data_IF_983783372430
#
_entry.id   IF_983783372430
#
_cell.length_a   1.000
_cell.length_b   1.000
_cell.length_c   1.000
_cell.angle_alpha   90.00
_cell.angle_beta   90.00
_cell.angle_gamma   90.00
#
_symmetry.space_group_name_H-M   'P 1'
#
loop_
_entity.id
_entity.type
_entity.pdbx_description
1 polymer ?
#
# COMPACT_ATOMS: atom_id res chain seq x y z
N UNK A 1 3.09 -27.98 30.40
CA UNK A 1 3.58 -26.53 29.42
C UNK A 1 4.14 -27.13 27.83
N UNK A 2 3.18 -26.58 27.44
CA UNK A 2 3.59 -26.95 25.88
C UNK A 2 4.94 -26.18 25.75
N UNK A 3 6.18 -27.12 24.97
CA UNK A 3 7.53 -26.89 24.65
C UNK A 3 7.39 -25.98 23.59
N UNK A 4 8.28 -24.60 24.01
CA UNK A 4 8.40 -23.87 22.90
C UNK A 4 9.66 -23.72 22.00
N UNK A 5 9.30 -24.05 20.68
CA UNK A 5 10.15 -23.53 19.84
C UNK A 5 9.92 -22.38 18.90
N UNK A 6 11.05 -21.71 19.27
CA UNK A 6 11.07 -20.23 18.75
C UNK A 6 11.25 -20.38 17.31
N UNK A 7 10.14 -19.36 16.82
CA UNK A 7 9.52 -19.48 15.05
C UNK A 7 11.40 -18.51 14.59
N UNK A 8 11.84 -17.53 15.35
CA UNK A 8 12.76 -16.25 15.77
C UNK A 8 13.44 -16.10 16.11
N UNK A 9 15.00 -16.17 15.58
CA UNK A 9 15.99 -15.64 16.87
C UNK A 9 16.05 -14.19 17.32
N UNK A 10 15.71 -13.52 18.25
CA UNK A 10 16.17 -12.43 18.75
C UNK A 10 17.06 -11.34 17.24
N UNK A 11 17.88 -11.54 17.10
CA UNK A 11 18.29 -11.29 15.57
C UNK A 11 17.36 -10.94 14.46
N UNK A 12 16.77 -11.71 14.21
CA UNK A 12 15.64 -11.73 13.54
C UNK A 12 14.26 -10.91 13.62
N UNK A 13 14.24 -10.81 15.11
CA UNK A 13 13.16 -9.98 15.51
C UNK A 13 13.41 -8.98 15.78
N UNK A 14 14.91 -8.20 16.06
CA UNK A 14 15.19 -7.15 15.94
C UNK A 14 15.26 -6.72 14.52
N UNK A 15 15.50 -7.08 13.57
CA UNK A 15 15.43 -6.83 12.23
C UNK A 15 14.19 -6.22 11.45
N UNK A 16 13.01 -7.36 12.18
CA UNK A 16 11.68 -7.10 11.35
C UNK A 16 11.12 -6.08 12.08
N UNK A 17 10.96 -5.87 13.78
CA UNK A 17 10.63 -4.73 14.30
C UNK A 17 11.31 -3.40 13.71
N UNK A 18 13.02 -3.28 13.45
CA UNK A 18 13.11 -1.53 13.09
C UNK A 18 12.64 -1.60 11.41
N UNK A 19 12.55 -2.47 10.75
CA UNK A 19 11.76 -2.39 9.14
C UNK A 19 10.38 -1.92 9.43
N UNK A 20 9.65 -2.30 10.47
CA UNK A 20 7.89 -1.97 10.64
C UNK A 20 8.08 -0.35 11.53
N UNK A 21 9.56 -0.26 12.28
CA UNK A 21 9.19 0.82 12.74
C UNK A 21 9.16 2.50 12.18
N UNK A 22 9.99 2.17 11.37
CA UNK A 22 11.04 2.56 9.54
C UNK A 22 9.85 3.26 9.02
N UNK A 23 8.44 2.21 9.00
CA UNK A 23 7.63 2.41 7.81
C UNK A 23 6.48 3.40 8.73
N UNK A 24 6.31 3.45 9.78
CA UNK A 24 5.19 4.62 10.28
C UNK A 24 6.00 5.49 11.61
N UNK A 25 7.35 5.98 11.10
CA UNK A 25 7.87 6.94 11.80
C UNK A 25 7.43 8.05 11.57
N UNK A 26 7.03 8.71 12.88
CA UNK A 26 7.01 9.97 12.92
C UNK A 26 5.45 11.14 12.04
N UNK A 27 4.65 10.13 12.03
CA UNK A 27 3.17 10.38 10.89
C UNK A 27 3.80 10.28 9.49
N UNK A 28 4.52 9.54 8.89
CA UNK A 28 4.88 8.65 8.25
C UNK A 28 3.81 7.47 7.69
N UNK A 29 3.04 7.17 6.48
CA UNK A 29 2.31 6.47 5.93
C UNK A 29 3.42 5.41 4.79
N UNK A 30 2.31 4.61 4.12
CA UNK A 30 2.56 3.93 2.64
C UNK A 30 1.94 4.87 1.32
N UNK A 31 2.38 4.35 0.43
CA UNK A 31 1.91 4.25 -0.36
C UNK A 31 1.68 3.06 -1.42
N UNK A 32 1.04 2.95 -1.49
CA UNK A 32 0.12 1.46 -1.91
C UNK A 32 0.19 1.94 -3.44
N UNK A 33 1.72 1.54 -4.37
CA UNK A 33 2.03 1.47 -5.86
C UNK A 33 1.95 -0.01 -6.36
N UNK A 34 0.61 -1.23 -6.02
CA UNK A 34 0.47 -2.29 -5.96
C UNK A 34 -0.26 -2.87 -7.12
N UNK A 35 -0.42 -1.70 -7.84
CA UNK A 35 -1.88 -1.85 -8.49
C UNK A 35 -1.24 -3.08 -9.56
N UNK A 36 -1.97 -4.30 -10.07
CA UNK A 36 -1.58 -5.41 -11.14
C UNK A 36 -1.83 -4.57 -12.16
N UNK A 37 -1.18 -5.10 -13.34
CA UNK A 37 -1.57 -4.65 -14.98
C UNK A 37 -2.85 -4.36 -15.12
N UNK A 38 -3.83 -5.25 -14.81
CA UNK A 38 -5.17 -5.12 -15.32
C UNK A 38 -5.74 -3.60 -14.29
N UNK A 39 -5.55 -3.85 -12.93
CA UNK A 39 -5.52 -2.96 -11.98
C UNK A 39 -5.31 -1.59 -12.65
N UNK A 40 -4.33 -1.32 -13.10
CA UNK A 40 -3.46 -0.03 -13.50
C UNK A 40 -4.10 0.17 -14.38
N UNK A 41 -4.47 -0.37 -15.81
CA UNK A 41 -5.00 -0.55 -16.73
C UNK A 41 -6.75 0.32 -16.64
N UNK A 42 -7.47 -0.27 -15.97
CA UNK A 42 -8.68 0.58 -15.31
C UNK A 42 -8.44 1.96 -14.67
N UNK A 43 -7.56 2.32 -14.58
CA UNK A 43 -7.31 3.51 -13.53
C UNK A 43 -6.72 4.34 -15.06
N UNK A 44 -5.28 4.12 -15.93
CA UNK A 44 -5.28 4.53 -16.85
C UNK A 44 -6.28 4.71 -18.62
N UNK A 45 -6.94 3.97 -18.16
CA UNK A 45 -8.15 4.38 -18.95
C UNK A 45 -9.31 5.39 -18.67
N UNK A 46 -9.88 6.05 -17.27
CA UNK A 46 -10.38 6.71 -16.99
C UNK A 46 -9.22 8.18 -17.37
N UNK A 47 -8.29 7.90 -17.38
CA UNK A 47 -7.42 9.58 -18.15
C UNK A 47 -7.49 9.47 -19.81
N UNK A 48 -7.83 8.12 -20.03
CA UNK A 48 -7.88 8.03 -22.23
C UNK A 48 -6.46 7.68 -22.00
N UNK A 49 -5.69 7.06 -21.07
CA UNK A 49 -4.37 6.53 -21.41
C UNK A 49 -4.17 5.08 -22.07
N UNK A 50 -3.08 4.77 -22.54
CA UNK A 50 -3.56 3.74 -22.46
C UNK A 50 -1.98 2.80 -22.01
N UNK A 51 -3.04 1.21 -21.85
CA UNK A 51 -2.23 0.40 -20.68
C UNK A 51 -1.05 -0.03 -21.24
N UNK A 52 0.06 0.35 -21.51
CA UNK A 52 1.68 -0.32 -22.03
C UNK A 52 2.15 -0.13 -20.73
N UNK A 53 3.21 -1.06 -20.48
CA UNK A 53 4.48 -0.86 -19.50
C UNK A 53 5.24 0.16 -19.11
N UNK A 54 5.08 1.40 -20.73
CA UNK A 54 6.02 2.41 -20.73
C UNK A 54 5.17 3.69 -19.73
N UNK A 55 3.67 3.37 -20.22
CA UNK A 55 2.92 4.52 -19.43
C UNK A 55 2.78 4.06 -18.18
N UNK A 56 2.92 2.55 -17.61
CA UNK A 56 2.94 1.97 -15.91
C UNK A 56 3.79 2.62 -15.19
N UNK A 57 5.49 2.38 -16.13
CA UNK A 57 6.79 2.56 -15.47
C UNK A 57 6.60 4.01 -15.23
N UNK A 58 6.05 5.64 -16.48
CA UNK A 58 5.98 6.28 -16.92
C UNK A 58 5.38 6.58 -15.46
N UNK A 59 4.35 6.66 -15.51
CA UNK A 59 3.27 6.86 -13.96
C UNK A 59 4.02 6.48 -12.58
N UNK A 60 4.75 5.27 -12.21
CA UNK A 60 5.30 5.34 -10.74
C UNK A 60 6.69 6.10 -11.33
N UNK A 61 7.70 6.36 -11.93
CA UNK A 61 8.64 7.14 -12.09
C UNK A 61 8.40 8.85 -11.58
N UNK A 62 7.48 9.49 -12.28
CA UNK A 62 6.52 10.52 -11.59
C UNK A 62 6.48 10.24 -9.93
N UNK A 63 5.71 9.50 -9.30
CA UNK A 63 5.70 9.25 -7.79
C UNK A 63 6.98 9.19 -7.46
N UNK A 64 8.07 8.44 -7.78
CA UNK A 64 9.26 7.94 -7.35
C UNK A 64 10.42 8.74 -7.37
N UNK A 65 10.10 9.52 -8.94
CA UNK A 65 11.07 11.04 -8.96
C UNK A 65 10.75 12.58 -8.21
N UNK A 66 10.19 12.52 -7.52
CA UNK A 66 9.53 13.65 -6.47
C UNK A 66 11.25 14.05 -5.45
N UNK A 67 11.62 15.21 -5.68
CA UNK A 67 12.37 15.57 -4.67
C UNK A 67 12.13 15.27 -3.04
N UNK A 68 13.42 15.07 -2.67
CA UNK A 68 13.47 14.42 -0.90
C UNK A 68 12.56 14.87 -0.14
N UNK A 69 11.65 15.89 -0.05
CA UNK A 69 10.43 15.88 0.16
C UNK A 69 9.93 15.21 0.90
N UNK A 70 9.46 14.09 -0.55
CA UNK A 70 8.76 12.88 -0.17
C UNK A 70 9.29 11.74 1.20
N UNK A 71 10.32 11.73 1.37
CA UNK A 71 11.04 11.14 2.74
C UNK A 71 10.18 11.51 3.80
N UNK A 72 9.45 13.08 3.75
CA UNK A 72 9.22 13.32 5.26
C UNK A 72 7.47 12.64 5.62
N UNK A 73 6.76 12.26 4.45
CA UNK A 73 5.47 11.92 4.50
C UNK A 73 5.23 10.23 3.99
N UNK A 74 6.43 9.48 2.73
CA UNK A 74 6.62 8.39 2.66
C UNK A 74 7.03 7.52 3.89
N UNK A 75 6.79 6.30 4.70
CA UNK A 75 7.97 5.43 5.23
C UNK A 75 8.33 4.30 4.24
N UNK A 76 7.23 3.96 3.56
CA UNK A 76 7.18 2.61 2.85
C UNK A 76 6.49 2.91 1.52
N UNK A 77 6.53 2.17 0.56
CA UNK A 77 6.09 2.24 -0.76
C UNK A 77 5.87 0.86 -1.31
N UNK A 78 4.34 -0.07 -1.71
CA UNK A 78 4.05 -1.34 -2.27
C UNK A 78 4.73 -1.33 -3.39
N UNK A 79 4.94 -2.12 -3.59
CA UNK A 79 5.65 -2.10 -5.34
C UNK A 79 4.67 -3.48 -5.85
N UNK A 80 3.98 -3.39 -6.86
CA UNK A 80 3.84 -4.47 -7.92
C UNK A 80 5.18 -5.20 -8.59
N UNK A 81 4.91 -6.66 -9.02
CA UNK A 81 6.51 -7.33 -9.67
C UNK A 81 6.86 -6.39 -10.31
N UNK A 82 6.14 -6.07 -11.49
CA UNK A 82 6.94 -5.48 -12.58
C UNK A 82 7.68 -4.06 -12.33
N UNK A 83 7.41 -3.08 -11.09
CA UNK A 83 7.48 -2.27 -10.75
C UNK A 83 9.03 -2.50 -10.15
N UNK A 84 9.15 -3.50 -9.22
CA UNK A 84 10.16 -3.59 -8.25
C UNK A 84 11.75 -4.15 -9.68
N UNK A 85 11.56 -4.30 -10.72
CA UNK A 85 12.66 -4.34 -11.87
C UNK A 85 12.61 -3.49 -12.92
N UNK A 86 11.46 -2.75 -12.75
CA UNK A 86 11.10 -1.59 -13.64
C UNK A 86 12.56 -0.49 -13.27
N UNK A 87 13.20 0.70 -14.00
CA UNK A 87 14.35 1.53 -13.99
C UNK A 87 13.29 2.57 -14.16
N UNK A 88 13.88 3.72 -13.66
CA UNK A 88 13.50 5.20 -14.12
C UNK A 88 14.29 5.50 -15.70
N UNK A 89 13.92 6.53 -16.06
CA UNK A 89 14.66 6.94 -17.79
C UNK A 89 16.13 7.34 -17.80
N UNK A 90 16.49 7.41 -16.27
CA UNK A 90 18.10 6.76 -16.28
C UNK A 90 18.63 5.62 -16.30
N UNK A 91 18.14 4.62 -16.17
CA UNK A 91 18.41 3.07 -15.91
C UNK A 91 18.67 3.00 -14.55
N UNK A 92 18.19 3.66 -13.67
CA UNK A 92 18.29 3.36 -12.65
C UNK A 92 16.68 2.64 -11.56
N UNK A 93 17.09 1.46 -11.10
CA UNK A 93 15.85 0.70 -10.30
C UNK A 93 15.15 1.25 -9.51
N UNK A 94 13.90 1.65 -9.80
CA UNK A 94 13.09 2.21 -8.44
C UNK A 94 13.21 1.79 -6.98
N UNK A 95 13.62 0.65 -7.05
CA UNK A 95 13.51 0.47 -5.66
C UNK A 95 15.02 0.73 -5.11
N UNK A 96 16.21 1.38 -5.61
CA UNK A 96 17.27 1.82 -5.89
C UNK A 96 17.10 3.10 -4.75
N UNK A 97 16.32 4.28 -5.74
CA UNK A 97 15.49 5.38 -5.69
C UNK A 97 14.86 5.30 -4.25
N UNK A 98 14.18 4.67 -4.13
CA UNK A 98 13.31 4.53 -3.27
C UNK A 98 13.69 4.47 -2.01
N UNK A 99 15.16 3.58 -1.95
CA UNK A 99 15.91 3.65 -0.83
C UNK A 99 17.15 4.22 -0.22
N UNK A 100 17.87 5.41 -1.41
CA UNK A 100 18.54 6.39 -1.04
C UNK A 100 17.94 7.09 -0.46
N UNK A 101 16.33 7.31 -0.63
CA UNK A 101 15.85 8.49 0.20
C UNK A 101 15.44 7.67 1.44
N UNK A 102 15.84 6.58 1.94
CA UNK A 102 15.19 6.21 3.10
C UNK A 102 14.20 5.47 3.22
N UNK A 103 13.26 5.15 1.97
CA UNK A 103 12.08 4.54 1.98
C UNK A 103 11.75 3.54 1.73
N UNK A 104 11.46 2.68 3.16
CA UNK A 104 11.47 1.14 2.77
C UNK A 104 10.32 0.19 1.65
N UNK A 105 11.04 -0.28 0.58
CA UNK A 105 10.60 -1.09 -0.31
C UNK A 105 9.85 -2.48 0.51
N UNK A 106 8.26 -2.58 -0.43
CA UNK A 106 7.43 -3.43 0.25
C UNK A 106 6.93 -4.28 -1.55
N UNK A 107 6.38 -5.45 -1.21
CA UNK A 107 6.20 -6.07 -2.77
C UNK A 107 4.63 -6.79 -1.86
N UNK A 108 4.04 -6.52 -2.94
CA UNK A 108 2.41 -7.54 -3.05
C UNK A 108 2.59 -8.98 -3.58
N UNK A 109 2.56 -9.81 -2.86
CA UNK A 109 2.49 -11.27 -2.57
C UNK A 109 1.57 -12.22 -3.28
N UNK A 110 0.05 -12.04 -2.66
CA UNK A 110 -1.09 -12.39 -3.32
C UNK A 110 -1.02 -12.39 -4.63
N UNK A 111 -1.52 -13.96 -5.29
CA UNK A 111 -1.65 -14.08 -6.63
C UNK A 111 -3.33 -13.79 -6.88
N UNK A 112 -4.06 -13.08 -6.08
CA UNK A 112 -5.63 -12.84 -5.97
C UNK A 112 -6.69 -13.94 -5.52
N UNK A 113 -8.00 -13.70 -5.55
CA UNK A 113 -8.43 -14.33 -5.00
C UNK A 113 -9.29 -15.47 -5.97
N UNK A 114 -9.84 -16.24 -5.05
CA UNK A 114 -10.72 -17.27 -5.34
C UNK A 114 -11.40 -17.94 -4.83
N UNK A 115 -12.97 -17.78 -5.74
CA UNK A 115 -14.02 -18.02 -5.12
C UNK A 115 -14.40 -19.56 -4.06
N UNK A 116 -15.21 -19.10 -2.85
CA UNK A 116 -15.20 -20.54 -2.04
C UNK A 116 -16.75 -20.82 -2.45
N UNK A 117 -16.23 -22.15 -2.70
CA UNK A 117 -17.47 -23.07 -3.28
C UNK A 117 -18.83 -23.35 -1.80
N UNK A 118 -19.99 -23.25 -2.09
CA UNK A 118 -20.50 -23.28 -1.22
C UNK A 118 -20.71 -21.61 -0.25
N UNK A 119 -20.18 -20.99 -0.85
CA UNK A 119 -20.53 -19.57 0.05
C UNK A 119 -21.52 -18.81 -0.92
N UNK A 120 -21.83 -17.67 -1.15
CA UNK A 120 -22.51 -16.80 -1.34
C UNK A 120 -21.48 -15.30 -2.08
N UNK A 121 -20.66 -16.07 -3.10
CA UNK A 121 -19.55 -15.42 -3.81
C UNK A 121 -19.23 -14.51 -2.69
N UNK A 122 -18.38 -15.36 -2.09
CA UNK A 122 -17.18 -15.02 -0.95
C UNK A 122 -15.75 -15.53 -1.43
N UNK A 123 -14.84 -15.01 -1.31
CA UNK A 123 -13.52 -15.43 -1.73
C UNK A 123 -12.37 -16.05 -0.58
N UNK A 124 -11.80 -16.76 -0.94
CA UNK A 124 -10.26 -17.12 -0.33
C UNK A 124 -9.20 -15.73 -1.07
N UNK A 125 -8.10 -16.19 -0.83
CA UNK A 125 -6.70 -15.49 -1.83
C UNK A 125 -5.85 -16.62 -1.25
N UNK A 126 -4.98 -16.65 -3.03
CA UNK A 126 -4.33 -17.31 -3.46
C UNK A 126 -2.99 -17.41 -3.62
N UNK A 127 -1.52 -17.55 -3.56
CA UNK A 127 -0.31 -17.51 -3.83
C UNK A 127 0.52 -17.90 -2.27
N UNK A 128 0.18 -19.14 -1.27
CA UNK A 128 1.36 -19.64 -0.94
C UNK A 128 2.02 -20.73 -1.18
N UNK A 129 1.73 -21.08 -2.39
CA UNK A 129 2.55 -22.08 -2.90
C UNK A 129 4.03 -21.28 -3.18
N UNK A 130 5.22 -21.69 -3.42
CA UNK A 130 6.22 -21.25 -3.48
C UNK A 130 6.60 -19.81 -2.71
N UNK A 131 5.94 -19.54 -1.86
CA UNK A 131 6.28 -18.21 -1.65
C UNK A 131 7.47 -17.52 -0.54
N UNK A 132 7.95 -18.87 0.20
CA UNK A 132 8.87 -18.85 0.92
C UNK A 132 10.10 -19.01 -0.45
N UNK A 133 10.28 -19.12 -1.39
CA UNK A 133 11.12 -19.02 -2.37
C UNK A 133 11.22 -17.79 -2.87
N UNK A 134 9.58 -17.49 -3.03
CA UNK A 134 10.01 -15.99 -3.68
C UNK A 134 9.63 -14.79 -2.53
N UNK A 135 9.38 -14.66 -1.28
CA UNK A 135 10.15 -13.88 -0.64
C UNK A 135 11.59 -13.88 0.11
N UNK A 136 12.38 -14.90 -0.25
CA UNK A 136 13.87 -14.84 -0.37
C UNK A 136 14.34 -14.13 -1.62
N UNK A 137 13.67 -14.60 -2.48
CA UNK A 137 13.98 -13.72 -3.75
C UNK A 137 13.96 -12.23 -3.97
N UNK A 138 12.82 -11.89 -3.27
CA UNK A 138 12.48 -10.69 -3.25
C UNK A 138 13.13 -9.87 -2.14
N UNK A 139 13.61 -10.26 -1.03
CA UNK A 139 14.67 -9.92 0.01
C UNK A 139 15.84 -9.87 -0.77
N UNK A 140 16.35 -10.59 -1.39
CA UNK A 140 17.51 -10.42 -1.68
C UNK A 140 17.23 -9.07 -3.04
N UNK A 141 16.56 -9.06 -3.74
CA UNK A 141 16.29 -8.12 -4.89
C UNK A 141 16.23 -6.73 -4.07
N UNK A 142 15.87 -6.91 -2.47
CA UNK A 142 15.69 -5.50 -1.68
C UNK A 142 14.22 -5.18 -1.73
N UNK A 143 13.13 -5.96 -1.33
CA UNK A 143 12.25 -5.77 -0.76
C UNK A 143 12.26 -5.88 0.44
N UNK A 144 11.60 -5.41 2.07
CA UNK A 144 11.83 -5.31 3.05
C UNK A 144 10.56 -6.22 3.86
N UNK A 145 9.38 -5.85 3.48
CA UNK A 145 8.37 -5.95 3.70
C UNK A 145 7.14 -6.68 2.77
N UNK A 146 6.25 -7.06 3.05
CA UNK A 146 4.86 -7.72 2.16
C UNK A 146 3.55 -7.27 2.32
N UNK A 147 3.19 -7.18 1.13
CA UNK A 147 1.39 -7.16 1.09
C UNK A 147 0.84 -7.78 1.05
N UNK A 148 -0.43 -8.82 1.74
CA UNK A 148 -1.38 -9.76 1.06
C UNK A 148 -2.33 -9.22 1.43
N UNK A 149 -3.96 -9.52 0.68
CA UNK A 149 -4.96 -8.96 0.76
C UNK A 149 -5.87 -10.00 0.78
N UNK A 150 -6.38 -9.81 1.80
CA UNK A 150 -7.58 -10.80 2.04
C UNK A 150 -8.88 -9.75 1.97
N UNK A 151 -10.11 -10.39 1.12
CA UNK A 151 -11.58 -9.60 1.07
C UNK A 151 -12.63 -10.30 1.84
N UNK A 152 -13.33 -9.33 2.44
CA UNK A 152 -14.48 -10.02 3.08
C UNK A 152 -16.02 -8.90 2.49
N UNK A 153 -16.80 -9.08 2.47
CA UNK A 153 -18.33 -8.50 2.38
C UNK A 153 -19.17 -8.64 3.40
N UNK A 154 -19.74 -7.45 3.40
CA UNK A 154 -20.68 -7.36 4.29
C UNK A 154 -21.87 -7.41 3.69
N UNK A 155 -22.69 -8.42 3.68
CA UNK A 155 -24.32 -8.59 3.97
C UNK A 155 -25.37 -9.72 4.50
N UNK A 156 -26.34 -9.02 4.30
CA UNK A 156 -27.54 -10.25 5.20
C UNK A 156 -26.52 -11.70 5.48
N UNK A 157 -25.91 -12.54 4.45
CA UNK A 157 -25.07 -13.81 4.97
C UNK A 157 -23.71 -13.69 5.14
N UNK A 158 -22.76 -12.43 4.80
CA UNK A 158 -21.88 -12.58 4.81
C UNK A 158 -21.12 -11.64 5.70
N UNK A 159 -20.00 -11.64 6.48
CA UNK A 159 -19.08 -12.57 6.35
C UNK A 159 -19.33 -14.06 6.45
N UNK A 160 -19.04 -15.38 6.13
CA UNK A 160 -19.78 -16.64 6.36
C UNK A 160 -18.62 -16.93 7.83
N UNK A 161 -18.47 -17.33 8.70
CA UNK A 161 -17.59 -18.09 9.40
C UNK A 161 -16.94 -19.20 8.72
N UNK A 162 -16.63 -19.52 7.26
CA UNK A 162 -15.77 -20.35 6.05
C UNK A 162 -14.76 -19.61 5.63
N UNK A 163 -15.52 -18.22 5.56
CA UNK A 163 -14.90 -16.81 4.51
C UNK A 163 -14.34 -16.48 5.91
N UNK A 164 -14.11 -16.31 7.13
CA UNK A 164 -13.54 -15.45 8.06
C UNK A 164 -12.60 -16.44 8.47
N UNK A 165 -12.54 -17.89 8.64
CA UNK A 165 -11.87 -19.24 9.04
C UNK A 165 -10.28 -19.07 8.18
N UNK A 166 -10.97 -18.72 6.92
CA UNK A 166 -10.28 -19.15 5.51
C UNK A 166 -8.78 -18.02 5.10
N UNK A 167 -10.07 -16.70 5.43
CA UNK A 167 -8.93 -15.47 5.14
C UNK A 167 -7.85 -15.39 5.97
N UNK A 168 -7.80 -15.68 7.49
CA UNK A 168 -7.38 -15.78 8.88
C UNK A 168 -6.16 -16.43 8.95
N UNK A 169 -6.28 -17.93 8.33
CA UNK A 169 -5.73 -19.15 8.31
C UNK A 169 -4.59 -18.56 7.34
N UNK A 170 -5.14 -18.28 5.92
CA UNK A 170 -4.17 -17.67 4.94
C UNK A 170 -3.36 -16.66 5.00
N UNK A 171 -3.61 -15.35 5.77
CA UNK A 171 -3.33 -13.97 6.21
C UNK A 171 -2.08 -14.86 7.24
N UNK A 172 -2.56 -15.86 8.25
CA UNK A 172 -1.26 -16.55 9.41
C UNK A 172 -0.11 -17.42 8.88
N UNK A 173 -0.41 -17.79 7.70
CA UNK A 173 0.19 -18.39 6.71
C UNK A 173 1.59 -17.78 6.07
N UNK A 174 1.03 -16.84 5.40
CA UNK A 174 1.30 -15.30 4.66
C UNK A 174 2.20 -15.04 5.85
N UNK A 175 2.45 -14.76 7.02
CA UNK A 175 2.54 -13.58 7.57
C UNK A 175 3.90 -14.75 8.57
N UNK A 176 3.95 -15.52 8.54
CA UNK A 176 5.01 -16.76 9.06
C UNK A 176 5.71 -17.01 7.71
N UNK A 177 5.66 -16.85 7.05
CA UNK A 177 6.54 -16.92 5.52
C UNK A 177 7.42 -16.46 5.16
N UNK A 178 6.55 -15.02 5.50
CA UNK A 178 7.50 -13.65 4.77
C UNK A 178 8.35 -13.52 6.19
N UNK A 179 8.13 -13.59 7.84
CA UNK A 179 9.08 -13.69 8.80
C UNK A 179 10.04 -14.03 8.85
N UNK A 180 9.94 -15.53 8.31
CA UNK A 180 10.90 -16.51 8.16
C UNK A 180 12.05 -15.97 7.07
N UNK A 181 11.53 -15.81 5.89
CA UNK A 181 12.58 -14.68 4.94
C UNK A 181 12.73 -13.30 5.38
N UNK A 182 12.72 -13.01 6.34
CA UNK A 182 13.77 -11.74 7.10
C UNK A 182 12.67 -10.16 6.46
N UNK A 183 11.41 -10.93 5.59
CA UNK A 183 10.50 -9.55 5.48
C UNK A 183 9.35 -9.47 6.36
N UNK A 184 9.17 -7.78 6.99
CA UNK A 184 7.69 -7.86 7.59
C UNK A 184 6.39 -7.66 7.16
N UNK A 185 5.65 -8.74 7.42
CA UNK A 185 4.66 -8.81 6.93
C UNK A 185 3.08 -8.00 7.92
N UNK A 186 3.79 -7.96 8.97
CA UNK A 186 2.52 -6.87 9.97
C UNK A 186 3.57 -5.79 10.60
N UNK A 187 3.10 -4.65 10.54
CA UNK A 187 3.83 -3.43 10.87
C UNK A 187 3.12 -3.28 12.31
N UNK A 188 4.44 -2.22 13.25
CA UNK A 188 4.28 -1.92 14.56
C UNK A 188 3.02 -0.93 14.91
N UNK A 189 2.32 -1.06 13.82
CA UNK A 189 1.51 0.27 13.51
C UNK A 189 -0.20 -0.28 12.52
N UNK A 190 -0.94 0.22 12.81
CA UNK A 190 -2.11 0.59 11.89
C UNK A 190 -2.26 1.16 10.75
N UNK A 191 -1.95 0.98 9.36
CA UNK A 191 -1.94 1.57 8.10
C UNK A 191 -3.14 1.26 7.65
N UNK A 192 -4.36 2.24 8.05
CA UNK A 192 -5.54 2.47 6.77
C UNK A 192 -5.69 2.06 5.55
N UNK A 193 -6.32 1.21 4.84
CA UNK A 193 -6.50 1.08 3.69
C UNK A 193 -7.59 2.66 3.33
N UNK A 194 -7.39 3.02 2.64
CA UNK A 194 -8.53 4.17 2.32
C UNK A 194 -9.72 3.71 1.42
N UNK A 195 -10.07 2.25 0.83
CA UNK A 195 -11.27 2.18 0.46
C UNK A 195 -11.61 3.01 -0.77
N UNK A 196 -13.14 3.05 -0.78
CA UNK A 196 -13.35 4.40 -2.06
C UNK A 196 -13.69 5.35 -1.56
N UNK A 197 -12.88 5.69 -0.49
CA UNK A 197 -13.13 7.60 0.00
C UNK A 197 -12.69 7.92 -0.99
N UNK A 198 -13.09 9.47 -1.59
CA UNK A 198 -12.18 10.48 -1.82
C UNK A 198 -10.74 10.70 -1.00
N UNK A 199 -10.25 11.33 -1.82
CA UNK A 199 -8.54 11.50 -1.50
C UNK A 199 -9.14 12.22 0.34
N UNK A 200 -9.68 13.44 0.06
CA UNK A 200 -10.14 14.31 1.52
C UNK A 200 -10.77 13.29 2.51
N UNK A 201 -11.73 12.67 1.87
CA UNK A 201 -12.57 12.17 3.19
C UNK A 201 -11.55 11.05 3.78
N UNK A 202 -10.26 10.26 3.42
CA UNK A 202 -9.28 9.42 3.81
C UNK A 202 -8.31 10.23 4.51
N UNK A 203 -8.30 11.60 4.15
CA UNK A 203 -7.64 12.57 5.26
C UNK A 203 -8.20 12.41 6.28
N UNK A 204 -9.45 13.18 6.56
CA UNK A 204 -9.86 13.51 7.38
C UNK A 204 -10.26 12.74 8.08
N UNK A 205 -10.60 11.66 7.54
CA UNK A 205 -10.97 10.44 8.38
C UNK A 205 -9.48 9.87 9.64
N UNK A 206 -8.45 10.11 8.76
CA UNK A 206 -7.73 9.20 9.90
C UNK A 206 -7.08 10.66 10.75
N UNK A 207 -7.29 11.71 10.34
CA UNK A 207 -7.05 13.26 11.10
C UNK A 207 -7.94 12.91 12.37
N UNK A 208 -9.15 12.10 12.06
CA UNK A 208 -10.18 11.90 13.09
C UNK A 208 -10.09 11.05 14.33
N UNK A 209 -9.40 10.31 13.40
CA UNK A 209 -8.84 8.69 14.28
C UNK A 209 -7.70 9.13 15.17
N UNK A 210 -7.12 10.15 14.91
CA UNK A 210 -5.60 10.47 15.66
C UNK A 210 -6.35 11.01 16.80
N UNK A 211 -6.98 12.36 16.39
CA UNK A 211 -7.98 13.27 17.28
C UNK A 211 -8.49 12.36 18.43
N UNK A 212 -9.11 11.19 18.23
CA UNK A 212 -9.78 10.53 19.31
C UNK A 212 -9.12 10.42 21.01
N UNK A 213 -9.64 11.08 21.41
CA UNK A 213 -9.14 11.20 23.10
C UNK A 213 -8.88 9.64 23.70
N UNK A 214 -9.12 9.04 22.82
CA UNK A 214 -8.93 7.59 23.41
C UNK A 214 -7.38 7.41 23.31
N UNK A 215 -7.23 6.01 24.21
CA UNK A 215 -6.23 5.41 24.63
C UNK A 215 -5.05 4.69 23.11
N UNK A 216 -4.38 4.90 22.16
CA UNK A 216 -3.80 4.21 21.05
C UNK A 216 -2.41 3.99 21.19
N UNK A 217 -2.21 2.84 21.26
CA UNK A 217 -0.81 1.92 21.63
C UNK A 217 -0.39 1.84 20.83
N UNK A 218 -0.66 1.63 19.09
CA UNK A 218 -0.11 1.82 18.30
C UNK A 218 -0.43 3.09 17.80
N UNK A 219 0.94 3.24 16.43
CA UNK A 219 0.60 4.07 15.50
C UNK A 219 -0.34 4.07 14.73
N UNK A 220 -1.14 5.27 14.16
CA UNK A 220 -2.44 5.42 13.30
C UNK A 220 -1.83 5.89 12.22
N UNK A 221 -1.42 5.37 11.20
CA UNK A 221 -1.43 5.96 9.60
C UNK A 221 -2.25 5.02 8.60
N UNK A 222 -1.63 5.63 7.06
CA UNK A 222 -1.97 5.18 6.18
C UNK A 222 -1.30 4.36 5.14
N UNK A 223 -2.25 3.63 4.60
CA UNK A 223 -1.65 2.59 3.68
C UNK A 223 -2.42 3.20 2.31
N UNK A 224 -2.61 4.28 1.36
CA UNK A 224 -3.26 4.44 0.87
C UNK A 224 -2.93 4.34 -0.97
N UNK A 225 -3.58 4.17 -1.86
CA UNK A 225 -3.49 3.48 -3.48
C UNK A 225 -4.11 5.08 -4.07
N UNK A 226 -5.21 4.89 -4.20
CA UNK A 226 -6.19 5.77 -4.50
C UNK A 226 -6.29 7.54 -4.01
N UNK A 227 -6.02 7.03 -2.67
CA UNK A 227 -6.32 8.59 -1.75
C UNK A 227 -4.79 9.22 -1.80
N UNK A 228 -4.01 8.55 -2.30
CA UNK A 228 -2.83 9.23 -2.51
C UNK A 228 -2.55 9.52 -4.06
N UNK A 229 -3.03 8.98 -4.79
CA UNK A 229 -2.72 8.97 -6.51
C UNK A 229 -3.86 9.54 -7.34
N UNK A 230 -4.97 9.77 -7.08
CA UNK A 230 -6.48 10.22 -7.62
C UNK A 230 -6.02 11.59 -8.69
N UNK A 231 -5.62 12.50 -7.75
CA UNK A 231 -5.34 13.88 -8.11
C UNK A 231 -4.02 13.77 -9.18
N UNK A 232 -3.22 12.94 -8.88
CA UNK A 232 -1.89 12.80 -9.61
C UNK A 232 -1.98 12.40 -10.73
N UNK A 233 -2.74 11.51 -10.85
CA UNK A 233 -3.04 10.49 -11.96
C UNK A 233 -4.07 11.66 -13.07
N UNK A 234 -4.91 12.03 -12.37
CA UNK A 234 -5.78 13.33 -13.00
C UNK A 234 -4.77 14.10 -13.86
N UNK A 235 -3.99 14.91 -12.78
CA UNK A 235 -2.74 15.99 -13.45
C UNK A 235 -2.24 15.32 -14.31
N UNK A 236 -1.56 14.42 -14.53
CA UNK A 236 -0.46 13.49 -15.48
C UNK A 236 -1.35 13.57 -16.90
N UNK A 237 -2.61 12.50 -17.10
CA UNK A 237 -3.30 12.77 -18.11
C UNK A 237 -2.67 12.20 -18.97
N UNK A 238 -1.66 11.45 -19.04
CA UNK A 238 -0.14 10.96 -20.50
C UNK A 238 0.40 11.39 -20.82
N UNK A 239 0.57 12.73 -20.55
CA UNK A 239 1.61 13.81 -20.56
C UNK A 239 2.87 14.46 -20.12
N UNK A 240 4.19 13.92 -20.58
CA UNK A 240 5.63 14.12 -19.81
C UNK A 240 5.58 16.33 -19.50
N UNK A 241 4.98 16.53 -20.28
CA UNK A 241 5.05 17.91 -20.01
C UNK A 241 4.31 18.22 -18.50
N UNK A 242 3.19 17.68 -18.09
CA UNK A 242 2.19 17.29 -16.50
C UNK A 242 3.58 17.20 -15.95
N UNK A 243 4.45 16.57 -16.06
CA UNK A 243 5.89 16.32 -14.17
C UNK A 243 5.69 16.76 -13.34
N UNK A 244 5.36 18.46 -13.35
CA UNK A 244 5.81 19.34 -12.01
C UNK A 244 4.02 19.09 -11.23
N UNK A 245 2.87 18.98 -11.95
CA UNK A 245 1.49 19.15 -11.79
C UNK A 245 1.45 18.31 -11.07
N UNK A 246 2.02 16.93 -11.74
CA UNK A 246 1.77 15.48 -10.77
C UNK A 246 2.29 15.27 -10.04
N UNK A 247 4.16 15.81 -9.39
CA UNK A 247 4.27 15.59 -8.96
C UNK A 247 3.75 16.61 -6.99
N UNK A 248 3.34 17.99 -7.74
CA UNK A 248 2.84 18.29 -6.67
C UNK A 248 1.26 17.98 -6.17
N UNK A 249 0.77 17.50 -7.05
CA UNK A 249 -0.25 17.07 -6.34
C UNK A 249 -0.45 16.10 -5.71
N UNK A 250 0.65 14.64 -5.82
CA UNK A 250 0.88 13.54 -5.19
C UNK A 250 1.61 14.12 -3.71
N UNK A 251 2.22 15.04 -4.10
CA UNK A 251 3.14 15.57 -2.69
C UNK A 251 2.13 16.38 -1.77
N UNK A 252 0.99 17.15 -2.44
CA UNK A 252 -0.24 17.76 -1.65
C UNK A 252 -0.64 16.33 -0.56
N UNK A 253 -1.15 15.26 -1.53
CA UNK A 253 -1.62 14.37 -0.63
C UNK A 253 -0.93 13.30 0.22
N UNK A 254 0.36 13.79 -0.08
CA UNK A 254 1.33 13.08 0.91
C UNK A 254 1.61 13.52 1.83
N UNK A 255 1.55 14.95 2.32
CA UNK A 255 1.88 16.03 3.53
C UNK A 255 0.13 15.84 4.20
N UNK A 256 -0.67 16.46 3.25
CA UNK A 256 -2.19 16.12 3.80
C UNK A 256 -2.15 14.87 4.95
N UNK A 257 -2.22 13.76 4.61
CA UNK A 257 -1.93 12.43 4.69
C UNK A 257 -0.81 12.63 6.35
N UNK A 258 0.15 13.13 6.10
CA UNK A 258 1.21 12.95 7.26
C UNK A 258 1.22 13.85 8.71
N UNK A 259 0.02 15.04 8.20
CA UNK A 259 -0.45 15.51 8.89
C UNK A 259 -1.39 15.11 10.02
N UNK A 260 -2.28 14.56 9.01
CA UNK A 260 -3.23 13.52 9.93
C UNK A 260 -3.11 12.17 10.80
N UNK A 261 -2.45 11.49 10.29
CA UNK A 261 -1.28 11.03 10.94
C UNK A 261 -1.06 11.52 12.81
N UNK A 262 -0.67 12.67 12.35
CA UNK A 262 -0.38 13.64 13.69
C UNK A 262 -1.91 14.09 14.01
N UNK A 263 -2.68 14.08 13.67
CA UNK A 263 -3.90 14.64 14.71
C UNK A 263 -3.84 15.96 14.32
N UNK A 264 -2.93 16.76 13.13
CA UNK A 264 -2.53 17.77 13.08
C UNK A 264 -3.42 18.83 11.92
N UNK A 265 -3.88 17.48 11.08
CA UNK A 265 -4.39 17.94 9.59
C UNK A 265 -5.25 18.92 9.93
N UNK A 266 -5.42 20.62 8.95
CA UNK A 266 -6.70 21.44 9.05
C UNK A 266 -7.14 21.71 7.57
N UNK A 267 -7.95 21.39 7.64
CA UNK A 267 -9.20 21.87 6.29
C UNK A 267 -9.23 22.97 6.34
N UNK A 268 -8.97 23.91 5.18
CA UNK A 268 -9.09 25.08 4.97
C UNK A 268 -10.17 25.57 4.01
N UNK A 269 -11.08 24.46 3.47
CA UNK A 269 -12.57 24.47 2.61
C UNK A 269 -12.14 24.52 1.53
N UNK A 270 -11.33 24.98 0.55
CA UNK A 270 -11.07 24.62 -0.43
C UNK A 270 -9.72 23.43 -1.27
N UNK A 271 -11.16 22.46 -0.87
CA UNK A 271 -10.71 21.13 -1.67
C UNK A 271 -11.24 21.56 -3.52
N UNK A 272 -9.94 20.82 -4.22
CA UNK A 272 -10.15 20.60 -5.53
C UNK A 272 -10.84 19.85 -5.40
N UNK A 273 -12.55 19.82 -7.17
CA UNK A 273 -13.51 18.54 -7.32
C UNK A 273 -13.06 17.39 -7.84
N UNK A 274 -11.51 17.21 -7.55
CA UNK A 274 -11.04 15.83 -7.89
C UNK A 274 -10.80 15.00 -6.87
N UNK A 275 -10.18 15.84 -5.85
CA UNK A 275 -10.03 14.88 -4.01
C UNK A 275 -11.25 14.80 -3.51
N UNK A 276 -12.10 15.29 -3.94
CA UNK A 276 -13.79 15.31 -2.94
C UNK A 276 -14.18 14.07 -3.93
N UNK A 277 -13.66 14.19 -4.70
CA UNK A 277 -14.89 12.95 -5.65
C UNK A 277 -14.67 11.42 -5.08
N UNK A 278 -15.93 10.43 -4.63
CA UNK A 278 -15.62 9.42 -4.69
C UNK A 278 -14.80 8.41 -5.65
N UNK A 279 -13.82 7.56 -4.78
CA UNK A 279 -13.29 6.64 -5.67
C UNK A 279 -13.62 5.31 -5.64
N UNK A 280 -14.93 5.50 -5.03
CA UNK A 280 -15.50 3.95 -5.56
C UNK A 280 -15.89 3.57 -6.98
N UNK A 281 -15.74 2.38 -7.45
CA UNK A 281 -16.37 1.58 -8.82
C UNK A 281 -16.37 0.24 -8.21
N UNK A 282 -17.77 0.16 -8.89
CA UNK A 282 -18.89 -1.10 -8.61
C UNK A 282 -17.97 -2.51 -8.94
N UNK A 283 -16.59 -2.16 -10.11
CA UNK A 283 -16.22 -3.55 -10.25
C UNK A 283 -15.12 -3.66 -9.68
N UNK A 284 -14.40 -2.92 -8.74
CA UNK A 284 -13.32 -3.22 -7.79
C UNK A 284 -14.02 -3.54 -6.62
N UNK A 285 -13.45 -4.82 -6.14
CA UNK A 285 -14.02 -5.42 -4.24
C UNK A 285 -12.64 -4.67 -3.86
N UNK A 286 -13.31 -4.13 -2.65
CA UNK A 286 -12.54 -2.97 -1.61
C UNK A 286 -12.03 -3.75 -0.83
#
# INVERSE_FOLDING_TARGET
MAHRFPALTPEQKKELSEIAQRIVANGKGILAADESVGTMGNRLQRIKVENTEENRRQFRELLFTVDDSIRQSIGGVILFHETLYQKDSQGKLFRNILKERGIVVGIKLDQGGAPLAGTNKETTIQGLDGLSERCAQYKKDGADFGKWRAVLRIDNQCPSSLAIQENANALARYASICQQSGMASLLLGICFLSGGMSEEDATLNLNAINLCPLRKPWKLSFSYGRALQASALAAWGGKAANKKATQEAFMKRAVANCQAAQGKYVHTGSSGATSTQSLFTASYTY
#
